data_IF_891101203345
#
_entry.id   IF_891101203345
#
_cell.length_a   1.000
_cell.length_b   1.000
_cell.length_c   1.000
_cell.angle_alpha   90.00
_cell.angle_beta   90.00
_cell.angle_gamma   90.00
#
_symmetry.space_group_name_H-M   'P 1'
#
loop_
_entity.id
_entity.type
_entity.pdbx_description
1 polymer ?
#
# COMPACT_ATOMS: atom_id res chain seq x y z
N UNK A 1 19.59 9.39 -59.58
CA UNK A 1 18.91 9.23 -58.11
C UNK A 1 17.67 8.94 -58.03
N UNK A 2 16.97 8.16 -57.40
CA UNK A 2 15.27 7.48 -57.48
C UNK A 2 14.94 8.50 -56.12
N UNK A 3 14.40 9.51 -55.81
CA UNK A 3 13.56 10.21 -55.10
C UNK A 3 12.28 9.09 -54.70
N UNK A 4 12.37 8.69 -53.59
CA UNK A 4 10.99 7.89 -52.84
C UNK A 4 10.02 8.93 -52.35
N UNK A 5 8.79 8.64 -53.28
CA UNK A 5 7.52 9.62 -53.49
C UNK A 5 6.52 9.21 -52.16
N UNK A 6 6.90 8.31 -51.37
CA UNK A 6 5.70 7.97 -50.44
C UNK A 6 5.92 8.98 -48.75
N UNK A 7 4.64 9.90 -49.43
CA UNK A 7 4.21 10.53 -48.40
C UNK A 7 3.62 10.05 -47.09
N UNK A 8 3.93 9.66 -46.17
CA UNK A 8 3.98 8.78 -44.78
C UNK A 8 2.97 9.76 -44.14
N UNK A 9 1.37 9.79 -44.65
CA UNK A 9 0.55 10.26 -44.12
C UNK A 9 0.06 9.05 -43.13
N UNK A 10 0.41 9.95 -41.69
CA UNK A 10 0.07 9.10 -40.29
C UNK A 10 -1.54 9.46 -39.97
N UNK A 11 -2.77 8.62 -40.00
CA UNK A 11 -3.90 8.86 -39.91
C UNK A 11 -4.06 9.52 -38.58
N UNK A 12 -4.56 10.73 -38.35
CA UNK A 12 -4.85 11.61 -37.46
C UNK A 12 -5.61 11.20 -36.31
N UNK A 13 -5.89 11.12 -35.09
CA UNK A 13 -6.86 10.92 -34.53
C UNK A 13 -8.14 11.30 -34.88
N UNK A 14 -9.45 10.44 -34.85
CA UNK A 14 -10.58 10.64 -34.89
C UNK A 14 -11.65 11.30 -34.50
N UNK A 15 -12.51 12.10 -34.50
CA UNK A 15 -13.49 12.76 -33.14
C UNK A 15 -14.25 11.46 -32.65
N UNK A 16 -13.97 10.94 -31.72
CA UNK A 16 -14.61 9.82 -30.85
C UNK A 16 -13.71 8.74 -31.24
N UNK A 17 -12.37 9.15 -31.25
CA UNK A 17 -11.28 7.71 -31.28
C UNK A 17 -10.79 6.93 -30.15
N UNK A 18 -10.74 6.00 -29.65
CA UNK A 18 -10.70 5.44 -28.21
C UNK A 18 -11.62 4.70 -27.35
N UNK A 19 -10.99 4.21 -26.55
CA UNK A 19 -11.58 3.62 -25.28
C UNK A 19 -12.67 4.21 -24.99
N UNK A 20 -14.00 4.54 -24.71
CA UNK A 20 -14.84 4.84 -24.13
C UNK A 20 -14.44 5.31 -22.20
N UNK A 21 -14.35 6.63 -22.12
CA UNK A 21 -14.01 6.35 -20.89
C UNK A 21 -14.98 5.74 -19.60
N UNK A 22 -14.57 5.44 -18.90
CA UNK A 22 -15.63 4.97 -17.18
C UNK A 22 -16.32 3.64 -17.29
N UNK A 23 -16.43 3.28 -18.81
CA UNK A 23 -17.66 2.16 -18.54
C UNK A 23 -17.02 0.54 -17.41
N UNK A 24 -16.25 0.58 -18.15
CA UNK A 24 -15.32 -0.74 -17.52
C UNK A 24 -14.91 -0.33 -16.30
N UNK A 25 -14.56 0.69 -15.39
CA UNK A 25 -14.52 1.47 -14.20
C UNK A 25 -15.37 1.17 -13.39
N UNK A 26 -16.93 1.55 -14.11
CA UNK A 26 -17.85 1.78 -13.11
C UNK A 26 -18.34 0.57 -13.34
N UNK A 27 -18.59 -0.72 -14.01
CA UNK A 27 -18.37 -2.18 -13.84
C UNK A 27 -17.54 -2.83 -12.36
N UNK A 28 -16.31 -2.72 -12.93
CA UNK A 28 -14.90 -2.98 -11.81
C UNK A 28 -15.83 -2.51 -10.81
N UNK A 29 -15.88 -1.21 -10.11
CA UNK A 29 -15.57 -0.52 -9.05
C UNK A 29 -17.30 -1.21 -7.90
N UNK A 30 -18.44 -1.36 -9.12
CA UNK A 30 -19.72 -1.98 -8.51
C UNK A 30 -19.33 -3.39 -8.31
N UNK A 31 -18.68 -4.07 -8.80
CA UNK A 31 -18.15 -5.58 -8.44
C UNK A 31 -17.28 -5.87 -7.04
N UNK A 32 -16.71 -4.18 -6.40
CA UNK A 32 -16.10 -4.11 -5.50
C UNK A 32 -16.46 -4.58 -4.60
N UNK A 33 -17.46 -3.02 -4.58
CA UNK A 33 -18.98 -2.92 -3.93
C UNK A 33 -19.79 -4.16 -3.23
N UNK A 34 -20.49 -4.83 -4.01
CA UNK A 34 -20.54 -5.74 -3.83
C UNK A 34 -19.86 -6.99 -3.30
N UNK A 35 -18.89 -6.98 -3.68
CA UNK A 35 -17.88 -8.30 -2.54
C UNK A 35 -17.81 -7.47 -1.64
N UNK A 36 -17.79 -6.45 -1.35
CA UNK A 36 -17.09 -5.67 -0.38
C UNK A 36 -18.53 -6.03 1.16
N UNK A 37 -19.42 -5.68 0.34
CA UNK A 37 -21.03 -5.58 1.30
C UNK A 37 -20.80 -7.21 1.71
N UNK A 38 -20.86 -8.05 1.17
CA UNK A 38 -20.47 -9.54 1.47
C UNK A 38 -19.66 -10.04 2.51
N UNK A 39 -18.54 -9.14 2.46
CA UNK A 39 -17.39 -9.67 3.28
C UNK A 39 -16.28 -10.53 2.72
N UNK A 40 -16.17 -11.08 1.19
CA UNK A 40 -15.51 -11.46 0.66
C UNK A 40 -13.78 -10.62 -0.49
N UNK A 41 -13.58 -9.48 0.44
CA UNK A 41 -12.69 -8.56 -0.39
C UNK A 41 -11.63 -9.66 -0.70
N UNK A 42 -10.93 -8.90 -1.40
CA UNK A 42 -9.27 -9.54 -1.23
C UNK A 42 -8.39 -9.55 -0.55
N UNK A 43 -8.92 -8.67 0.50
CA UNK A 43 -8.55 -8.67 2.22
C UNK A 43 -8.40 -9.79 3.02
N UNK A 44 -10.00 -9.77 3.27
CA UNK A 44 -10.44 -10.75 3.80
C UNK A 44 -10.18 -12.05 3.60
N UNK A 45 -9.98 -12.07 2.41
CA UNK A 45 -9.78 -13.51 1.53
C UNK A 45 -8.00 -14.33 1.71
N UNK A 46 -7.58 -13.20 1.89
CA UNK A 46 -5.91 -13.14 2.54
C UNK A 46 -5.91 -13.19 3.96
N UNK A 47 -6.42 -12.67 4.33
CA UNK A 47 -6.29 -12.97 5.76
C UNK A 47 -6.99 -14.75 6.49
N UNK A 48 -8.40 -14.90 6.13
CA UNK A 48 -8.72 -15.89 6.02
C UNK A 48 -7.76 -16.97 5.36
N UNK A 49 -7.33 -17.16 4.70
CA UNK A 49 -6.29 -18.10 4.29
C UNK A 49 -4.87 -18.51 5.27
N UNK A 50 -4.45 -16.88 5.38
CA UNK A 50 -3.31 -16.89 6.46
C UNK A 50 -3.22 -17.51 7.24
N UNK A 51 -5.17 -17.52 8.14
CA UNK A 51 -5.05 -18.06 9.38
C UNK A 51 -5.39 -19.13 9.22
N UNK A 52 -5.93 -19.99 8.04
CA UNK A 52 -6.27 -20.94 8.05
C UNK A 52 -4.87 -21.36 8.24
N UNK A 53 -3.70 -21.59 6.91
CA UNK A 53 -2.54 -22.33 7.16
C UNK A 53 -1.99 -22.05 8.16
N UNK A 54 -2.08 -20.82 9.08
CA UNK A 54 -1.30 -20.86 10.42
C UNK A 54 -1.60 -21.92 11.37
N UNK A 55 -3.34 -21.98 11.41
CA UNK A 55 -3.20 -22.65 12.03
C UNK A 55 -3.14 -24.37 11.92
N UNK A 56 -3.45 -24.72 10.55
CA UNK A 56 -2.89 -26.23 10.26
C UNK A 56 -1.72 -26.50 10.33
N UNK A 57 -0.93 -25.21 10.58
CA UNK A 57 0.50 -25.82 10.91
C UNK A 57 0.57 -25.88 12.43
N UNK A 58 0.03 -25.46 13.10
CA UNK A 58 0.09 -25.74 14.59
C UNK A 58 -0.80 -27.00 14.55
N UNK A 59 -1.94 -27.69 13.86
CA UNK A 59 -2.47 -29.10 14.16
C UNK A 59 -1.59 -30.14 13.31
N UNK A 60 -0.47 -29.91 12.78
CA UNK A 60 0.35 -31.11 12.58
C UNK A 60 1.15 -31.57 13.51
N UNK A 61 0.59 -33.54 13.77
CA UNK A 61 0.85 -34.28 14.57
C UNK A 61 2.46 -34.66 14.33
N UNK A 62 3.42 -34.68 14.93
CA UNK A 62 3.94 -35.79 15.17
C UNK A 62 4.38 -37.23 14.65
N UNK A 63 2.82 -37.69 15.44
CA UNK A 63 2.03 -39.39 15.69
C UNK A 63 1.29 -39.57 13.96
N UNK A 64 0.55 -38.58 13.57
CA UNK A 64 0.30 -38.87 11.87
C UNK A 64 1.10 -39.10 10.99
N UNK A 65 2.17 -38.76 10.85
CA UNK A 65 3.52 -39.07 9.88
C UNK A 65 4.01 -40.14 9.74
N UNK A 66 4.25 -40.23 11.36
CA UNK A 66 5.53 -41.14 11.31
C UNK A 66 6.98 -41.00 11.64
N UNK A 67 7.14 -39.63 11.14
CA UNK A 67 8.47 -39.10 11.21
C UNK A 67 8.34 -37.73 11.51
N UNK A 68 9.30 -37.37 12.58
CA UNK A 68 9.53 -35.85 12.85
C UNK A 68 9.96 -35.17 11.93
N UNK A 69 11.00 -35.41 11.15
CA UNK A 69 11.28 -34.56 10.01
C UNK A 69 10.77 -34.06 9.01
N UNK A 70 9.27 -35.43 8.54
CA UNK A 70 8.38 -35.24 7.65
C UNK A 70 7.32 -33.96 8.39
N UNK A 71 6.82 -34.49 9.12
CA UNK A 71 6.00 -33.20 10.20
C UNK A 71 6.31 -31.85 10.54
N UNK A 72 7.77 -31.46 10.66
CA UNK A 72 8.59 -30.76 10.84
C UNK A 72 8.02 -29.73 9.28
N UNK A 73 9.26 -30.58 8.28
CA UNK A 73 8.99 -29.94 6.83
C UNK A 73 7.40 -29.48 6.65
N UNK A 74 6.63 -30.39 6.56
CA UNK A 74 4.61 -30.12 6.43
C UNK A 74 4.70 -28.52 7.38
N UNK A 75 5.23 -28.44 8.56
CA UNK A 75 5.22 -27.45 9.14
C UNK A 75 5.33 -25.84 8.57
N UNK A 76 6.79 -26.34 8.40
CA UNK A 76 7.32 -25.33 7.79
C UNK A 76 7.17 -24.99 6.38
N UNK A 77 6.27 -25.76 6.17
CA UNK A 77 5.87 -25.42 4.47
C UNK A 77 4.69 -24.39 4.64
N UNK A 78 3.20 -24.48 5.37
CA UNK A 78 2.46 -24.25 5.52
C UNK A 78 2.74 -22.63 6.62
N UNK A 79 3.75 -22.73 7.43
CA UNK A 79 3.97 -21.38 7.93
C UNK A 79 4.79 -20.16 6.92
N UNK A 80 5.39 -21.00 5.91
CA UNK A 80 5.83 -20.22 4.82
C UNK A 80 4.74 -19.63 3.65
N UNK A 81 3.63 -20.46 3.36
CA UNK A 81 2.50 -20.25 2.53
C UNK A 81 1.97 -19.06 3.23
N UNK A 82 1.36 -19.22 4.67
CA UNK A 82 1.00 -18.08 5.54
C UNK A 82 1.70 -16.60 5.64
N UNK A 83 2.82 -17.09 5.58
CA UNK A 83 3.62 -16.15 5.56
C UNK A 83 3.90 -14.93 4.09
N UNK A 84 3.72 -15.25 3.11
CA UNK A 84 3.43 -15.43 1.60
C UNK A 84 2.33 -14.95 1.94
N UNK A 85 1.19 -15.14 2.36
CA UNK A 85 -0.25 -14.22 2.12
C UNK A 85 0.04 -13.08 3.07
N UNK A 86 0.43 -13.36 4.33
CA UNK A 86 0.95 -12.05 4.87
C UNK A 86 1.42 -11.11 4.22
N UNK A 87 2.30 -11.43 3.13
CA UNK A 87 3.33 -10.46 2.32
C UNK A 87 2.39 -9.69 1.53
N UNK A 88 1.44 -10.33 0.89
CA UNK A 88 0.58 -9.69 0.13
C UNK A 88 -0.22 -8.95 0.84
N UNK A 89 -0.96 -9.16 2.17
CA UNK A 89 -1.60 -8.80 2.63
C UNK A 89 -1.32 -6.74 3.61
N UNK A 90 -0.08 -6.94 4.14
CA UNK A 90 1.19 -6.53 4.11
C UNK A 90 0.56 -4.63 3.49
N UNK A 91 0.35 -4.59 2.43
CA UNK A 91 -0.18 -3.01 1.94
C UNK A 91 -1.42 -2.69 2.62
N UNK A 92 -2.01 -3.36 2.50
CA UNK A 92 -3.55 -2.69 2.79
C UNK A 92 -3.71 -2.48 4.72
N UNK A 93 -2.54 -3.49 5.59
CA UNK A 93 -2.80 -3.42 6.77
C UNK A 93 -1.75 -2.49 7.14
N UNK A 94 -0.69 -1.84 6.72
CA UNK A 94 0.42 -0.94 7.39
C UNK A 94 0.57 0.06 6.27
N UNK A 95 -0.05 1.36 7.06
CA UNK A 95 0.41 2.60 5.90
C UNK A 95 1.85 2.70 5.94
N UNK A 96 1.74 3.38 4.54
CA UNK A 96 3.11 3.90 3.69
C UNK A 96 3.47 4.53 4.54
N UNK A 97 4.67 5.04 5.33
CA UNK A 97 5.32 6.21 6.04
C UNK A 97 5.36 8.03 4.47
N UNK A 98 4.73 6.88 2.97
CA UNK A 98 5.00 8.07 2.23
C UNK A 98 3.87 8.74 1.96
N UNK A 99 2.65 7.93 2.27
CA UNK A 99 1.19 8.35 2.61
C UNK A 99 1.12 8.70 3.80
N UNK A 100 1.50 9.62 4.85
CA UNK A 100 1.57 10.53 5.65
C UNK A 100 1.60 11.82 5.71
N UNK A 101 0.83 12.48 5.40
CA UNK A 101 0.92 14.12 4.97
C UNK A 101 1.64 14.90 6.08
N UNK A 102 2.88 14.96 6.40
CA UNK A 102 2.99 15.86 7.39
C UNK A 102 2.78 17.26 7.04
N UNK A 103 1.65 17.68 7.58
CA UNK A 103 1.31 18.90 7.35
C UNK A 103 1.41 19.58 8.64
N UNK A 104 1.73 21.24 8.66
CA UNK A 104 2.26 21.78 9.66
C UNK A 104 0.44 22.27 10.33
N UNK A 105 0.23 23.08 11.80
CA UNK A 105 -0.94 23.22 11.99
C UNK A 105 -1.46 23.59 11.21
N UNK A 106 -3.01 23.18 11.48
CA UNK A 106 -4.20 23.61 10.58
C UNK A 106 -3.82 23.53 8.98
N UNK A 107 -3.13 22.38 8.06
CA UNK A 107 -2.90 22.36 7.60
C UNK A 107 -2.09 23.04 6.17
N UNK A 108 -1.74 24.20 7.04
CA UNK A 108 -0.44 25.28 6.62
C UNK A 108 0.88 24.08 6.40
N UNK A 109 1.71 24.51 4.95
CA UNK A 109 2.99 24.04 4.79
C UNK A 109 3.81 23.81 6.30
N UNK A 110 4.40 22.80 5.78
CA UNK A 110 5.37 22.64 7.82
C UNK A 110 6.41 23.22 7.17
N UNK A 111 6.66 24.42 8.57
CA UNK A 111 7.32 24.94 8.33
C UNK A 111 8.75 24.73 8.17
N UNK A 112 9.58 24.51 7.36
CA UNK A 112 10.79 24.13 6.95
C UNK A 112 11.27 25.24 7.63
N UNK A 113 11.81 25.84 8.94
CA UNK A 113 12.87 27.01 9.13
C UNK A 113 13.90 25.88 9.69
N UNK A 114 14.84 26.55 9.10
CA UNK A 114 16.28 26.38 10.10
C UNK A 114 16.52 26.98 11.48
N UNK A 115 16.09 26.33 12.69
CA UNK A 115 15.92 27.09 13.33
C UNK A 115 17.45 27.19 13.61
N UNK A 116 18.08 28.30 13.58
CA UNK A 116 19.21 28.68 13.55
C UNK A 116 18.87 29.36 15.63
N UNK A 117 19.23 28.16 16.05
CA UNK A 117 19.42 28.89 18.07
C UNK A 117 20.66 29.59 17.64
N UNK A 118 20.45 30.67 18.75
CA UNK A 118 21.66 31.77 18.59
C UNK A 118 21.93 30.80 19.75
N UNK A 119 23.55 30.98 19.50
CA UNK A 119 25.00 29.90 20.66
C UNK A 119 24.41 31.09 21.74
N UNK A 120 23.50 30.48 22.68
CA UNK A 120 23.39 31.10 23.92
C UNK A 120 22.45 32.25 23.72
N UNK A 121 21.01 32.42 24.01
CA UNK A 121 20.40 33.34 23.88
C UNK A 121 20.23 33.43 25.77
N UNK A 122 20.59 34.73 26.55
CA UNK A 122 20.39 34.80 27.70
C UNK A 122 18.71 34.80 28.52
N UNK A 123 18.57 34.30 29.18
CA UNK A 123 17.05 33.60 29.82
C UNK A 123 16.40 34.63 29.27
N UNK A 124 16.80 36.51 29.99
CA UNK A 124 15.66 37.35 29.89
C UNK A 124 15.30 37.64 28.41
N UNK A 125 16.66 37.42 27.39
CA UNK A 125 16.32 37.60 26.06
C UNK A 125 14.94 35.97 25.38
N UNK A 126 14.66 35.22 26.21
CA UNK A 126 14.24 34.29 25.73
C UNK A 126 12.88 34.33 26.35
N UNK A 127 12.94 35.35 27.50
CA UNK A 127 11.34 35.05 28.10
C UNK A 127 11.08 36.13 27.44
N UNK A 128 11.61 37.42 26.69
CA UNK A 128 10.86 38.41 25.68
C UNK A 128 10.55 37.96 24.90
N UNK A 129 11.28 37.04 24.24
CA UNK A 129 11.02 36.51 22.70
C UNK A 129 9.65 35.42 22.61
N UNK A 130 9.55 34.90 24.12
CA UNK A 130 8.42 33.75 24.10
C UNK A 130 6.82 34.78 24.47
N UNK A 131 7.13 36.49 25.13
CA UNK A 131 5.56 36.58 25.45
C UNK A 131 5.13 37.71 24.42
N UNK A 132 5.67 37.65 22.85
CA UNK A 132 5.02 38.74 22.35
C UNK A 132 4.08 37.40 20.86
N UNK A 133 2.81 37.40 21.29
CA UNK A 133 2.07 37.78 20.25
C UNK A 133 0.57 37.21 21.13
N UNK A 134 -0.30 38.13 21.90
CA UNK A 134 -1.90 38.35 21.24
C UNK A 134 -2.05 39.47 20.63
#
# INVERSE_FOLDING_TARGET
MIENNQKKSKGGKRQGAGRKTGSLTKRTRQIAEAVATQGITPLEVMMKVMHQLYEEAGNVQEEELGDKTLANEARIKLLNMAATVGRHAAPYVHPRLSAIEHTGKDGAPLQSGVLVVPSAMSIDEWEQAAQAKH
#
